data_IF_196215788817
#
_entry.id   IF_196215788817
#
_cell.length_a   1.000
_cell.length_b   1.000
_cell.length_c   1.000
_cell.angle_alpha   90.00
_cell.angle_beta   90.00
_cell.angle_gamma   90.00
#
_symmetry.space_group_name_H-M   'P 1'
#
loop_
_entity.id
_entity.type
_entity.pdbx_description
1 polymer ?
#
# COMPACT_ATOMS: atom_id res chain seq x y z
N UNK A 1 -23.35 19.41 19.88
CA UNK A 1 -22.63 19.84 20.50
C UNK A 1 -23.05 19.59 21.74
N UNK A 2 -22.27 18.73 23.27
CA UNK A 2 -22.61 18.12 24.49
C UNK A 2 -21.60 19.07 25.49
N UNK A 3 -21.42 18.67 26.38
CA UNK A 3 -20.91 19.50 27.77
C UNK A 3 -19.47 20.37 27.17
N UNK A 4 -18.82 19.81 25.99
CA UNK A 4 -17.19 20.46 25.33
C UNK A 4 -17.84 21.44 24.40
N UNK A 5 -19.05 22.01 23.86
CA UNK A 5 -19.47 23.46 23.03
C UNK A 5 -18.92 24.41 23.15
N UNK A 6 -18.17 24.62 24.17
CA UNK A 6 -17.63 26.20 24.81
C UNK A 6 -15.97 25.63 24.16
N UNK A 7 -15.50 24.70 24.16
CA UNK A 7 -14.20 24.29 23.16
C UNK A 7 -14.16 23.89 22.19
N UNK A 8 -15.41 23.70 21.48
CA UNK A 8 -15.57 23.04 20.10
C UNK A 8 -15.71 24.59 18.86
N UNK A 9 -15.11 24.46 17.73
CA UNK A 9 -14.94 25.13 16.94
C UNK A 9 -15.93 25.31 15.78
N UNK A 10 -17.50 26.25 16.15
CA UNK A 10 -18.44 26.42 14.83
C UNK A 10 -18.20 26.48 14.17
N UNK A 11 -17.07 26.71 13.54
CA UNK A 11 -16.89 26.73 11.76
C UNK A 11 -16.14 25.39 11.74
N UNK A 12 -16.10 24.12 12.31
CA UNK A 12 -15.40 23.01 12.01
C UNK A 12 -16.75 21.75 11.24
N UNK A 13 -16.33 22.17 9.83
CA UNK A 13 -17.09 21.35 9.14
C UNK A 13 -16.22 19.40 9.14
N UNK A 14 -17.70 18.75 9.37
CA UNK A 14 -16.25 17.58 9.56
C UNK A 14 -17.04 16.81 8.28
N UNK A 15 -17.98 17.20 7.12
CA UNK A 15 -17.94 16.56 5.97
C UNK A 15 -16.96 17.18 5.17
N UNK A 16 -15.85 18.10 5.43
CA UNK A 16 -14.79 18.38 4.38
C UNK A 16 -13.68 17.51 5.09
N UNK A 17 -13.58 16.64 6.11
CA UNK A 17 -12.70 15.51 5.83
C UNK A 17 -12.88 14.68 5.39
N UNK A 18 -11.44 13.93 4.77
CA UNK A 18 -11.39 13.21 4.21
C UNK A 18 -10.88 11.90 4.82
N UNK A 19 -11.52 10.80 5.04
CA UNK A 19 -11.13 9.59 5.43
C UNK A 19 -12.02 9.49 6.92
N UNK A 20 -13.06 10.53 7.68
CA UNK A 20 -13.82 10.24 8.32
C UNK A 20 -14.12 8.85 9.35
N UNK A 21 -14.27 7.74 7.99
CA UNK A 21 -14.68 6.11 8.30
C UNK A 21 -13.71 5.87 9.15
N UNK A 22 -12.04 6.30 8.71
CA UNK A 22 -11.49 5.43 9.45
C UNK A 22 -11.31 5.49 10.97
N UNK A 23 -11.66 7.04 11.70
CA UNK A 23 -11.59 7.48 12.46
C UNK A 23 -12.88 7.58 13.73
N UNK A 24 -13.97 6.88 13.13
CA UNK A 24 -15.37 6.28 13.77
C UNK A 24 -15.68 4.57 13.80
N UNK A 25 -15.08 4.50 14.92
CA UNK A 25 -15.80 2.88 16.22
C UNK A 25 -16.73 2.05 15.34
N UNK A 26 -16.99 0.95 15.59
CA UNK A 26 -18.28 0.12 15.45
C UNK A 26 -19.68 1.02 15.68
N UNK A 27 -19.33 1.71 17.37
CA UNK A 27 -20.59 2.11 17.78
C UNK A 27 -21.15 3.45 17.13
N UNK A 28 -20.70 3.83 15.99
CA UNK A 28 -20.70 4.93 14.52
C UNK A 28 -20.53 6.23 15.45
N UNK A 29 -19.47 6.53 16.23
CA UNK A 29 -19.17 7.42 16.83
C UNK A 29 -17.70 7.49 16.22
N UNK A 30 -17.67 8.82 16.30
CA UNK A 30 -16.37 10.04 15.48
C UNK A 30 -15.36 9.93 16.69
N UNK A 31 -14.39 9.46 17.14
CA UNK A 31 -13.22 9.61 18.63
C UNK A 31 -12.65 10.33 18.11
N UNK A 32 -11.59 10.46 16.83
CA UNK A 32 -10.69 10.99 16.34
C UNK A 32 -10.60 12.31 15.14
N UNK A 33 -10.11 13.51 14.82
CA UNK A 33 -9.91 14.11 13.67
C UNK A 33 -9.24 13.07 12.61
N UNK A 34 -8.96 12.80 11.70
CA UNK A 34 -7.98 12.59 10.50
C UNK A 34 -7.14 13.54 10.43
N UNK A 35 -5.71 13.07 10.66
CA UNK A 35 -4.64 13.98 10.93
C UNK A 35 -3.61 13.60 9.71
N UNK A 36 -3.48 12.47 9.77
CA UNK A 36 -2.20 12.25 8.30
C UNK A 36 -3.01 10.99 7.45
N UNK A 37 -2.91 11.06 6.36
CA UNK A 37 -3.01 10.22 5.48
C UNK A 37 -2.52 9.55 4.16
N UNK A 38 -1.78 8.69 4.20
CA UNK A 38 -1.01 8.29 3.23
C UNK A 38 -1.30 7.56 2.18
N UNK A 39 -1.28 7.91 0.50
CA UNK A 39 -1.47 7.07 -0.33
C UNK A 39 -0.32 5.98 -0.25
N UNK A 40 -0.59 4.33 -0.49
CA UNK A 40 0.25 3.93 -0.95
C UNK A 40 0.61 3.76 -2.47
N UNK A 41 1.48 4.16 -3.11
CA UNK A 41 1.85 4.10 -4.22
C UNK A 41 2.84 3.17 -4.63
N UNK A 42 2.77 2.46 -5.88
CA UNK A 42 3.73 2.18 -6.83
C UNK A 42 4.41 2.65 -7.21
N UNK A 43 5.93 2.71 -6.99
CA UNK A 43 6.89 3.83 -7.30
C UNK A 43 7.83 2.68 -8.90
N UNK A 44 8.24 2.66 -9.29
CA UNK A 44 8.15 2.29 -10.54
C UNK A 44 9.42 3.07 -11.59
N UNK A 45 10.49 2.37 -12.61
CA UNK A 45 11.33 2.97 -13.40
C UNK A 45 11.19 3.19 -14.61
N UNK A 46 10.18 4.48 -15.01
CA UNK A 46 9.38 4.36 -16.21
C UNK A 46 10.28 4.67 -17.63
N UNK A 47 11.73 4.71 -17.44
CA UNK A 47 12.64 4.82 -18.48
C UNK A 47 13.00 3.20 -18.96
N UNK A 48 12.84 2.34 -17.73
CA UNK A 48 13.28 0.89 -17.80
C UNK A 48 11.78 0.51 -18.40
N UNK A 49 10.42 0.51 -18.27
CA UNK A 49 9.05 0.22 -18.87
C UNK A 49 9.11 0.84 -20.22
N UNK A 50 9.68 2.03 -20.57
CA UNK A 50 9.75 2.45 -21.93
C UNK A 50 10.71 1.78 -23.10
N UNK A 51 11.60 1.01 -22.75
CA UNK A 51 12.49 0.27 -23.29
C UNK A 51 12.03 -0.89 -23.80
N UNK A 52 12.05 -0.97 -25.19
CA UNK A 52 11.25 -1.50 -26.65
C UNK A 52 11.99 -3.02 -26.02
N UNK A 53 13.50 -3.20 -25.76
CA UNK A 53 13.61 -4.14 -25.83
C UNK A 53 13.91 -5.08 -24.33
N UNK A 54 13.38 -4.47 -23.65
CA UNK A 54 12.73 -4.91 -22.31
C UNK A 54 10.86 -5.17 -22.35
N UNK A 55 10.45 -4.41 -22.65
CA UNK A 55 9.05 -5.10 -23.57
C UNK A 55 8.71 -6.00 -24.83
N UNK A 56 9.80 -6.12 -25.40
CA UNK A 56 9.72 -7.24 -26.37
C UNK A 56 10.19 -8.52 -25.64
N UNK A 57 11.33 -8.51 -24.37
CA UNK A 57 11.40 -9.59 -23.53
C UNK A 57 10.33 -10.45 -22.32
N UNK A 58 9.63 -9.06 -22.20
CA UNK A 58 8.99 -9.28 -20.81
C UNK A 58 7.40 -9.84 -21.66
N UNK A 59 6.92 -9.30 -22.63
CA UNK A 59 6.06 -10.19 -23.28
C UNK A 59 6.30 -11.41 -24.45
N UNK A 60 7.59 -11.48 -24.69
CA UNK A 60 7.90 -13.45 -25.27
C UNK A 60 7.68 -14.28 -24.15
N UNK A 61 7.80 -13.90 -23.01
CA UNK A 61 8.07 -14.95 -21.75
C UNK A 61 6.55 -14.79 -21.27
N UNK A 62 5.93 -13.73 -20.65
CA UNK A 62 4.81 -13.74 -20.06
C UNK A 62 3.79 -13.31 -20.61
N UNK A 63 3.42 -13.37 -21.81
CA UNK A 63 2.65 -12.90 -23.26
C UNK A 63 1.57 -11.62 -23.07
N UNK A 64 2.02 -10.81 -21.99
CA UNK A 64 1.35 -9.79 -21.98
C UNK A 64 2.30 -8.64 -21.86
N UNK A 65 1.80 -7.17 -22.19
CA UNK A 65 2.79 -5.85 -22.23
C UNK A 65 3.53 -5.76 -21.01
N UNK A 66 4.79 -5.57 -20.82
CA UNK A 66 5.07 -4.68 -19.82
C UNK A 66 4.89 -3.24 -19.30
N UNK A 67 4.26 -2.91 -18.42
CA UNK A 67 3.15 -1.85 -17.67
C UNK A 67 3.34 -1.70 -16.60
N UNK A 68 2.65 -0.78 -15.66
CA UNK A 68 1.70 -0.91 -14.90
C UNK A 68 1.61 -1.78 -14.39
N UNK A 69 1.32 -2.72 -12.52
CA UNK A 69 0.53 -4.01 -12.95
C UNK A 69 -0.55 -3.44 -11.93
N UNK A 70 -1.50 -4.26 -12.80
CA UNK A 70 -3.11 -4.52 -12.63
C UNK A 70 -3.65 -5.22 -11.40
N UNK A 71 -2.47 -6.50 -11.06
CA UNK A 71 -2.52 -6.87 -9.96
C UNK A 71 -1.52 -7.28 -9.18
N UNK A 72 -1.80 -8.42 -8.31
CA UNK A 72 -0.11 -9.06 -7.34
C UNK A 72 0.63 -9.56 -8.80
N UNK A 73 0.01 -10.89 -9.27
CA UNK A 73 0.88 -11.67 -10.04
C UNK A 73 1.20 -10.94 -10.72
N UNK A 74 1.14 -10.12 -11.84
CA UNK A 74 1.54 -9.34 -12.70
C UNK A 74 3.01 -7.97 -11.88
N UNK A 75 2.51 -7.84 -10.75
CA UNK A 75 3.91 -7.66 -9.70
C UNK A 75 4.97 -8.07 -9.45
N UNK A 76 4.54 -9.31 -9.59
CA UNK A 76 5.50 -11.00 -8.78
C UNK A 76 6.12 -11.44 -10.41
N UNK A 77 5.82 -11.03 -11.72
CA UNK A 77 6.02 -11.32 -13.02
C UNK A 77 7.13 -10.44 -13.59
N UNK A 78 6.69 -9.47 -12.84
CA UNK A 78 7.81 -8.22 -13.52
C UNK A 78 8.72 -8.11 -12.52
N UNK A 79 8.63 -8.48 -10.73
CA UNK A 79 9.74 -8.45 -9.69
C UNK A 79 10.95 -9.44 -10.63
N UNK A 80 10.26 -10.87 -10.75
CA UNK A 80 11.33 -11.93 -11.18
C UNK A 80 11.55 -11.47 -12.38
N UNK A 81 11.21 -10.63 -13.30
CA UNK A 81 11.85 -10.20 -14.86
C UNK A 81 13.03 -9.26 -14.69
N UNK A 82 13.11 -8.20 -13.87
CA UNK A 82 13.59 -7.33 -13.92
C UNK A 82 15.10 -8.22 -12.77
N UNK A 83 14.68 -9.12 -11.69
CA UNK A 83 15.93 -9.64 -10.96
C UNK A 83 16.44 -10.60 -11.51
N UNK A 84 15.92 -11.76 -12.13
CA UNK A 84 16.17 -12.96 -12.48
C UNK A 84 16.72 -13.22 -14.10
N UNK A 85 15.86 -12.34 -14.99
CA UNK A 85 16.06 -12.42 -16.28
C UNK A 85 16.89 -10.80 -16.84
N UNK A 86 16.53 -9.78 -16.32
CA UNK A 86 17.71 -8.39 -16.80
C UNK A 86 18.85 -8.60 -16.31
N UNK A 87 18.85 -8.49 -14.53
CA UNK A 87 19.87 -8.67 -13.62
C UNK A 87 20.55 -7.68 -14.13
N UNK A 88 20.88 -7.17 -14.70
CA UNK A 88 21.94 -6.12 -14.63
C UNK A 88 21.41 -4.75 -16.16
N UNK A 89 21.51 -3.52 -15.70
CA UNK A 89 20.89 -2.58 -16.41
C UNK A 89 22.47 -1.62 -16.27
N UNK A 90 22.92 -1.20 -17.54
CA UNK A 90 24.44 -0.05 -17.77
C UNK A 90 25.89 -0.46 -16.86
N UNK A 91 25.79 -2.23 -16.45
CA UNK A 91 26.92 -3.02 -15.94
C UNK A 91 26.71 -3.04 -14.46
N UNK A 92 25.41 -2.76 -14.13
CA UNK A 92 24.92 -2.72 -12.32
C UNK A 92 23.95 -3.38 -11.82
N UNK A 93 23.93 -4.51 -11.00
CA UNK A 93 22.54 -4.85 -10.59
C UNK A 93 21.54 -4.22 -10.56
N UNK A 94 20.58 -5.00 -10.80
CA UNK A 94 18.74 -4.27 -10.73
C UNK A 94 18.57 -5.70 -10.10
N UNK A 95 17.20 -5.05 -9.02
CA UNK A 95 16.31 -5.61 -8.60
C UNK A 95 14.90 -4.96 -8.95
N UNK A 96 14.09 -5.98 -9.32
CA UNK A 96 12.82 -5.93 -9.76
C UNK A 96 11.47 -5.98 -8.61
N UNK A 97 12.04 -5.28 -7.13
CA UNK A 97 11.23 -5.28 -5.90
C UNK A 97 12.29 -4.80 -4.89
N UNK A 98 11.90 -3.52 -4.19
CA UNK A 98 12.29 -3.05 -2.99
C UNK A 98 11.55 -2.90 -1.97
N UNK A 99 11.57 -3.44 -0.78
CA UNK A 99 10.45 -3.07 0.45
C UNK A 99 11.85 -2.98 1.53
N UNK A 100 11.39 -2.27 3.01
CA UNK A 100 11.79 -1.92 4.24
C UNK A 100 12.38 -3.56 5.01
N UNK A 101 13.43 -3.19 4.54
CA UNK A 101 13.96 -4.93 5.17
C UNK A 101 14.71 -4.62 6.68
N UNK A 102 14.61 -3.26 6.74
CA UNK A 102 15.26 -3.54 7.93
C UNK A 102 14.58 -3.73 9.78
N UNK A 103 15.12 -4.34 10.30
CA UNK A 103 14.29 -4.92 11.64
C UNK A 103 15.17 -4.02 12.50
N UNK A 104 14.61 -3.03 12.85
CA UNK A 104 14.61 -2.36 14.75
C UNK A 104 13.09 -2.07 15.26
N UNK A 105 13.07 -2.44 16.77
CA UNK A 105 12.05 -2.47 17.48
C UNK A 105 11.53 -1.00 17.08
N UNK A 106 12.00 -0.05 17.15
CA UNK A 106 11.49 1.30 16.77
C UNK A 106 10.49 0.86 15.44
N UNK A 107 10.90 0.15 14.16
CA UNK A 107 10.58 0.27 13.21
C UNK A 107 9.28 -0.83 13.62
N UNK A 108 8.94 -1.48 14.24
CA UNK A 108 7.53 -2.35 14.50
C UNK A 108 6.50 -2.16 14.14
N UNK A 109 6.26 -0.56 14.52
CA UNK A 109 5.17 0.23 14.26
C UNK A 109 5.19 -0.01 12.37
N UNK A 110 6.00 0.68 11.31
CA UNK A 110 6.02 0.14 10.18
C UNK A 110 6.01 -1.11 9.58
N UNK A 111 6.48 -1.91 10.14
CA UNK A 111 6.35 -2.86 9.77
C UNK A 111 4.51 -3.94 9.53
N UNK A 112 4.18 -3.72 10.73
CA UNK A 112 2.77 -3.64 10.57
C UNK A 112 2.02 -2.83 9.89
N UNK A 113 2.01 -1.43 10.05
CA UNK A 113 1.12 -0.95 9.37
C UNK A 113 1.42 -0.25 7.66
N UNK A 114 2.24 -0.68 7.81
CA UNK A 114 2.72 -0.37 6.18
C UNK A 114 3.14 -1.85 5.42
N UNK A 115 4.32 -2.77 5.70
CA UNK A 115 4.51 -3.88 5.57
C UNK A 115 3.37 -4.95 5.00
N UNK A 116 3.09 -5.26 6.57
CA UNK A 116 1.35 -6.19 6.13
C UNK A 116 0.55 -5.94 4.99
N UNK A 117 0.08 -4.65 5.26
CA UNK A 117 -1.03 -3.96 4.42
C UNK A 117 -0.63 -4.29 3.18
N UNK A 118 0.67 -3.39 2.53
CA UNK A 118 1.34 -3.99 1.22
C UNK A 118 1.22 -5.47 1.03
N UNK A 119 1.50 -6.60 1.60
CA UNK A 119 1.47 -7.82 1.56
C UNK A 119 0.59 -8.39 1.41
N UNK A 120 -0.64 -7.70 0.62
CA UNK A 120 -2.16 -8.12 0.70
C UNK A 120 -3.14 -8.99 1.72
N UNK A 121 -2.45 -8.83 3.15
CA UNK A 121 -3.50 -8.78 4.53
C UNK A 121 -4.90 -8.80 4.58
N UNK A 122 -4.76 -7.75 4.11
CA UNK A 122 -6.61 -7.40 3.63
C UNK A 122 -6.92 -7.64 2.39
N UNK A 123 -6.45 -8.46 1.86
CA UNK A 123 -7.37 -9.30 0.09
C UNK A 123 -8.72 -9.85 0.28
N UNK A 124 -9.68 -9.94 -0.17
CA UNK A 124 -10.96 -10.43 0.18
C UNK A 124 -10.58 -11.97 0.36
N UNK A 125 -11.09 -12.84 1.01
CA UNK A 125 -10.42 -14.30 1.32
C UNK A 125 -9.42 -14.80 2.19
N UNK A 126 -8.67 -13.64 2.23
CA UNK A 126 -7.72 -14.05 3.61
C UNK A 126 -8.16 -13.40 4.71
N UNK A 127 -7.72 -14.76 6.01
CA UNK A 127 -8.36 -14.69 7.19
C UNK A 127 -8.65 -13.52 8.39
N UNK A 128 -7.97 -12.52 7.35
CA UNK A 128 -8.34 -10.80 8.43
C UNK A 128 -10.14 -10.44 7.94
N UNK A 129 -10.52 -10.24 8.67
CA UNK A 129 -12.07 -9.94 8.58
C UNK A 129 -11.83 -8.03 8.02
N UNK A 130 -13.00 -8.38 8.49
CA UNK A 130 -13.65 -7.40 7.22
C UNK A 130 -13.99 -5.81 8.74
N UNK A 131 -13.90 -4.63 8.73
CA UNK A 131 -12.54 -4.44 8.17
C UNK A 131 -11.34 -4.52 9.16
N UNK A 132 -10.13 -5.16 8.33
CA UNK A 132 -9.12 -5.27 9.08
C UNK A 132 -8.54 -3.85 9.58
N UNK A 133 -8.30 -3.60 10.89
CA UNK A 133 -7.96 -2.35 11.05
C UNK A 133 -6.20 -2.63 11.17
N UNK A 134 -4.73 -1.49 10.37
CA UNK A 134 -3.77 -1.78 10.51
C UNK A 134 -3.00 -2.56 11.47
N UNK A 135 -3.28 -2.53 12.32
CA UNK A 135 -2.36 -3.55 13.42
C UNK A 135 -2.82 -4.80 13.81
N UNK A 136 -3.26 -5.68 12.71
CA UNK A 136 -3.60 -7.07 12.94
C UNK A 136 -4.61 -7.94 14.11
N UNK A 137 -5.14 -6.38 14.52
CA UNK A 137 -6.06 -6.87 15.38
C UNK A 137 -7.34 -7.11 14.97
N UNK A 138 -8.32 -8.33 14.74
CA UNK A 138 -9.40 -8.45 14.38
C UNK A 138 -10.42 -7.42 14.98
N UNK A 139 -10.84 -6.30 13.81
CA UNK A 139 -11.87 -6.13 14.88
C UNK A 139 -13.00 -6.90 14.90
N UNK A 140 -13.54 -7.16 15.83
CA UNK A 140 -14.57 -8.13 16.25
C UNK A 140 -16.19 -7.70 15.69
N UNK A 141 -16.79 -8.02 15.31
CA UNK A 141 -18.23 -7.71 15.07
C UNK A 141 -18.75 -7.67 16.40
#
# INVERSE_FOLDING_TARGET
>A
AGAGKEYTNPGLDLKDFIGTSFTTAPDKKLYQLPDQQFANLYWFRADLFARKDLQDKFKAKYGYDLGVPLNWSAYEDIAEFFTNDVKQIDGKPIYGHMDYGKKDPSLGWRFTDAWLSMAGSADVGIPNGLPVDEWGIRVGA
#
